data_IF_449202035855
#
_entry.id   IF_449202035855
#
_cell.length_a   1.000
_cell.length_b   1.000
_cell.length_c   1.000
_cell.angle_alpha   90.00
_cell.angle_beta   90.00
_cell.angle_gamma   90.00
#
_symmetry.space_group_name_H-M   'P 1'
#
loop_
_entity.id
_entity.type
_entity.pdbx_description
1 polymer ?
#
# COMPACT_ATOMS: atom_id res chain seq x y z
N UNK A 1 15.03 0.10 -26.99
CA UNK A 1 14.98 -0.94 -27.19
C UNK A 1 16.05 -1.81 -27.53
N UNK A 2 16.35 -3.18 -27.26
CA UNK A 2 17.44 -3.74 -27.18
C UNK A 2 17.52 -4.94 -27.87
N UNK A 3 17.12 -5.43 -28.76
CA UNK A 3 17.17 -7.18 -29.16
C UNK A 3 18.51 -7.49 -29.36
N UNK A 4 18.43 -8.69 -27.72
CA UNK A 4 19.90 -9.43 -27.82
C UNK A 4 19.57 -10.78 -28.52
N UNK A 5 20.07 -11.25 -29.39
CA UNK A 5 19.60 -12.46 -30.29
C UNK A 5 20.48 -13.78 -29.74
N UNK A 6 20.31 -14.90 -29.10
CA UNK A 6 21.27 -15.96 -28.18
C UNK A 6 21.89 -16.34 -29.73
N UNK A 7 22.94 -17.13 -29.26
CA UNK A 7 23.77 -17.94 -30.36
C UNK A 7 22.73 -18.38 -31.04
N UNK A 8 21.97 -19.40 -30.08
CA UNK A 8 20.96 -20.16 -30.63
C UNK A 8 19.35 -19.91 -31.46
N UNK A 9 19.69 -18.62 -31.67
CA UNK A 9 18.62 -17.12 -32.56
C UNK A 9 16.57 -17.44 -32.15
N UNK A 10 16.97 -18.19 -31.00
CA UNK A 10 15.76 -17.43 -29.86
C UNK A 10 16.25 -16.43 -29.77
N UNK A 11 14.87 -15.38 -29.82
CA UNK A 11 14.16 -14.19 -29.69
C UNK A 11 13.80 -14.05 -27.91
N UNK A 12 14.74 -14.29 -26.53
CA UNK A 12 14.58 -14.39 -25.66
C UNK A 12 13.97 -12.64 -24.99
N UNK A 13 12.82 -12.22 -25.11
CA UNK A 13 12.45 -11.01 -24.73
C UNK A 13 13.15 -10.77 -23.14
N UNK A 14 13.76 -10.22 -22.75
CA UNK A 14 14.65 -9.97 -21.45
C UNK A 14 13.85 -8.86 -21.14
N UNK A 15 12.77 -9.21 -20.12
CA UNK A 15 11.53 -7.84 -19.56
C UNK A 15 12.70 -7.65 -18.55
N UNK A 16 13.38 -6.45 -18.48
CA UNK A 16 13.90 -5.23 -17.36
C UNK A 16 12.88 -5.88 -16.32
N UNK A 17 13.01 -6.01 -14.97
CA UNK A 17 12.76 -6.64 -13.75
C UNK A 17 12.32 -5.12 -13.16
N UNK A 18 12.03 -4.13 -13.63
CA UNK A 18 12.55 -2.99 -13.36
C UNK A 18 10.93 -2.45 -12.86
N UNK A 19 9.87 -3.06 -13.28
CA UNK A 19 8.42 -2.82 -13.27
C UNK A 19 7.43 -3.13 -12.56
N UNK A 20 7.53 -4.09 -11.74
CA UNK A 20 6.66 -4.89 -10.71
C UNK A 20 7.03 -5.03 -9.22
N UNK A 21 7.42 -3.56 -8.68
CA UNK A 21 7.37 -4.04 -7.01
C UNK A 21 6.07 -4.46 -6.63
N UNK A 22 6.32 -5.85 -6.23
CA UNK A 22 5.45 -7.10 -5.83
C UNK A 22 4.78 -6.45 -4.29
N UNK A 23 3.33 -6.75 -4.25
CA UNK A 23 2.63 -6.32 -3.26
C UNK A 23 3.36 -6.21 -2.10
N UNK A 24 3.75 -8.03 -1.93
CA UNK A 24 4.32 -8.76 -0.79
C UNK A 24 5.81 -7.96 0.16
N UNK A 25 6.40 -7.34 -1.35
CA UNK A 25 7.78 -6.57 -1.33
C UNK A 25 7.14 -5.20 -0.49
N UNK A 26 6.18 -4.75 -0.83
CA UNK A 26 6.17 -3.49 -0.30
C UNK A 26 5.26 -3.43 1.08
N UNK A 27 4.83 -4.12 1.46
CA UNK A 27 4.31 -4.78 2.90
C UNK A 27 5.39 -5.01 3.58
N UNK A 28 6.15 -6.06 3.17
CA UNK A 28 7.59 -6.55 4.22
C UNK A 28 8.42 -5.51 4.04
N UNK A 29 8.41 -4.54 3.45
CA UNK A 29 9.25 -3.01 3.34
C UNK A 29 8.84 -2.30 4.60
N UNK A 30 7.29 -1.94 4.02
CA UNK A 30 6.50 -0.88 5.53
C UNK A 30 6.77 -1.47 7.11
N UNK A 31 6.58 -3.09 7.25
CA UNK A 31 7.00 -3.46 7.98
C UNK A 31 8.14 -3.67 8.80
N UNK A 32 9.22 -3.67 7.89
CA UNK A 32 10.76 -3.44 8.15
C UNK A 32 10.74 -2.01 8.51
N UNK A 33 10.22 -0.76 7.73
CA UNK A 33 10.17 0.56 8.23
C UNK A 33 9.55 0.78 9.62
N UNK A 34 8.48 0.02 9.77
CA UNK A 34 7.58 0.29 10.67
C UNK A 34 8.66 -0.16 12.29
N UNK A 35 9.40 -1.11 12.20
CA UNK A 35 9.83 -1.52 13.22
C UNK A 35 10.97 -1.13 13.93
N UNK A 36 12.15 -0.20 13.02
CA UNK A 36 12.97 0.84 12.40
C UNK A 36 13.36 1.87 13.03
N UNK A 37 11.81 2.62 12.58
CA UNK A 37 11.81 3.79 11.96
C UNK A 37 12.09 4.70 13.44
N UNK A 38 12.33 5.65 13.32
CA UNK A 38 12.24 7.01 14.37
C UNK A 38 10.72 7.75 14.24
N UNK A 39 10.32 8.84 15.39
CA UNK A 39 9.40 9.15 15.18
C UNK A 39 9.19 10.37 14.09
N UNK A 40 10.01 10.62 13.52
CA UNK A 40 10.32 11.45 12.35
C UNK A 40 10.32 11.36 11.18
N UNK A 41 10.31 9.76 11.18
CA UNK A 41 10.42 9.40 9.47
C UNK A 41 8.79 9.12 8.95
N UNK A 42 7.92 9.03 9.24
CA UNK A 42 6.85 9.33 9.24
C UNK A 42 6.38 8.99 8.09
N UNK A 43 7.14 10.13 7.23
CA UNK A 43 6.98 10.76 5.61
C UNK A 43 6.91 9.24 5.24
N UNK A 44 7.86 8.80 5.33
CA UNK A 44 8.27 7.58 4.65
C UNK A 44 7.13 6.31 4.34
N UNK A 45 6.90 6.25 5.72
CA UNK A 45 5.89 5.08 6.49
C UNK A 45 4.52 5.67 5.40
N UNK A 46 4.06 6.92 5.02
CA UNK A 46 2.92 7.55 4.54
C UNK A 46 3.12 7.00 2.77
N UNK A 47 4.49 7.09 2.73
CA UNK A 47 5.18 7.07 0.85
C UNK A 47 4.71 5.97 0.66
N UNK A 48 5.21 4.87 1.40
CA UNK A 48 4.62 3.08 1.27
C UNK A 48 3.81 2.73 1.85
N UNK A 49 2.44 3.16 2.00
CA UNK A 49 1.21 3.10 2.02
C UNK A 49 0.59 3.33 0.56
N UNK A 50 1.13 5.11 0.54
CA UNK A 50 0.58 5.31 -0.77
C UNK A 50 1.01 4.57 -2.46
N UNK A 51 2.52 4.25 -2.40
CA UNK A 51 3.13 3.35 -3.39
C UNK A 51 2.24 1.72 -3.38
N UNK A 52 2.13 1.67 -2.27
CA UNK A 52 1.05 0.18 -2.01
C UNK A 52 -0.53 0.55 -2.53
N UNK A 53 -1.19 1.61 -2.28
CA UNK A 53 -2.23 1.96 -2.75
C UNK A 53 -2.68 2.55 -4.58
N UNK A 54 -1.49 2.12 -5.66
CA UNK A 54 -1.14 1.73 -6.43
C UNK A 54 -0.92 0.44 -7.22
N UNK A 55 -0.23 -0.26 -6.79
CA UNK A 55 -0.09 -1.50 -6.88
C UNK A 55 -1.05 -2.45 -6.61
N UNK A 56 -1.69 -2.10 -4.96
CA UNK A 56 -1.84 -3.30 -4.24
C UNK A 56 -3.56 -3.26 -4.86
N UNK A 57 -4.26 -3.17 -5.67
CA UNK A 57 -5.30 -2.93 -6.34
C UNK A 57 -5.50 -5.15 -6.48
N UNK A 58 -6.98 -5.40 -6.17
CA UNK A 58 -6.96 -6.90 -5.46
C UNK A 58 -6.15 -7.74 -4.69
N UNK A 59 -5.30 -7.22 -3.55
CA UNK A 59 -4.52 -7.89 -2.71
C UNK A 59 -5.64 -7.50 -1.51
N UNK A 60 -5.99 -8.46 -0.88
CA UNK A 60 -6.55 -8.26 0.45
C UNK A 60 -5.34 -8.25 1.45
N UNK A 61 -4.46 -8.64 1.34
CA UNK A 61 -2.77 -7.92 2.03
C UNK A 61 -2.76 -6.70 2.62
N UNK A 62 -2.89 -6.11 1.47
CA UNK A 62 -2.69 -4.37 0.75
C UNK A 62 -4.07 -3.71 1.61
N UNK A 63 -4.66 -4.19 1.67
CA UNK A 63 -6.35 -3.72 2.27
C UNK A 63 -6.11 -4.05 3.93
N UNK A 64 -6.35 -4.91 4.15
CA UNK A 64 -5.76 -5.76 5.50
C UNK A 64 -4.75 -4.74 6.61
N UNK A 65 -3.93 -4.38 5.51
CA UNK A 65 -2.73 -3.58 6.23
C UNK A 65 -3.10 -2.11 6.57
N UNK A 66 -3.76 -1.42 5.60
CA UNK A 66 -4.39 -0.08 5.83
C UNK A 66 -5.22 -0.07 6.69
N UNK A 67 -6.39 -1.09 7.19
CA UNK A 67 -7.07 -1.31 8.30
C UNK A 67 -6.36 -1.63 9.31
N UNK A 68 -5.29 -1.87 9.50
CA UNK A 68 -4.21 -2.25 10.74
C UNK A 68 -4.26 -0.80 11.06
N UNK A 69 -3.29 0.02 9.84
CA UNK A 69 -2.46 0.90 10.45
C UNK A 69 -3.65 2.00 10.84
N UNK A 70 -4.75 2.43 10.17
CA UNK A 70 -6.37 3.07 10.37
C UNK A 70 -6.16 2.58 12.28
N UNK A 71 -6.65 1.43 12.07
CA UNK A 71 -6.98 1.03 13.71
C UNK A 71 -5.71 1.40 14.89
N UNK A 72 -4.69 0.95 14.47
CA UNK A 72 -3.59 0.95 15.67
C UNK A 72 -3.63 2.84 15.65
N UNK A 73 -3.57 3.82 14.62
CA UNK A 73 -3.26 5.23 15.29
C UNK A 73 -4.49 6.04 15.33
N UNK A 74 -5.73 5.32 14.89
CA UNK A 74 -6.83 6.34 15.52
C UNK A 74 -7.10 6.47 16.77
N UNK A 75 -6.63 5.53 17.39
CA UNK A 75 -6.36 5.63 19.11
C UNK A 75 -5.38 6.42 19.09
N UNK A 76 -4.39 6.91 18.44
CA UNK A 76 -2.84 7.68 18.37
C UNK A 76 -3.23 8.74 18.43
N UNK A 77 -2.67 9.98 19.88
CA UNK A 77 -2.49 11.37 19.97
C UNK A 77 -1.69 12.02 19.58
N UNK A 78 -0.49 11.44 19.19
CA UNK A 78 0.49 12.03 18.27
C UNK A 78 0.02 12.44 16.64
N UNK A 79 0.89 13.40 16.64
CA UNK A 79 0.92 14.13 14.99
C UNK A 79 1.29 12.56 14.10
N UNK A 80 2.13 12.19 14.49
CA UNK A 80 2.71 11.12 13.37
C UNK A 80 1.69 10.14 13.29
N UNK A 81 0.91 9.42 14.51
CA UNK A 81 0.03 8.50 14.23
C UNK A 81 -0.96 9.18 13.06
N UNK A 82 -1.43 10.70 12.98
CA UNK A 82 -2.75 11.00 12.10
C UNK A 82 -1.88 11.11 10.79
N UNK A 83 -0.53 11.36 10.70
CA UNK A 83 0.18 11.33 9.13
C UNK A 83 -0.11 9.55 8.81
N UNK A 84 -0.09 8.95 9.62
CA UNK A 84 -0.16 6.77 8.79
C UNK A 84 -1.44 7.01 8.54
N UNK A 85 -2.55 7.51 9.81
CA UNK A 85 -3.71 7.30 9.52
C UNK A 85 -4.22 7.71 8.45
N UNK A 86 -4.26 9.28 8.33
CA UNK A 86 -4.70 9.44 6.95
C UNK A 86 -3.86 9.28 5.84
N UNK A 87 -2.71 8.98 5.45
CA UNK A 87 -2.00 8.15 4.00
C UNK A 87 -3.18 6.03 3.94
N UNK A 88 -3.15 5.92 5.26
CA UNK A 88 -3.91 4.26 5.05
C UNK A 88 -5.73 4.59 4.97
N UNK A 89 -5.63 5.95 5.36
CA UNK A 89 -7.05 5.83 4.46
C UNK A 89 -7.89 6.58 3.12
N UNK A 90 -6.33 7.52 3.21
CA UNK A 90 -6.45 7.55 1.51
C UNK A 90 -6.01 6.88 0.42
N UNK A 91 -5.27 5.71 0.72
CA UNK A 91 -4.82 4.87 -0.31
C UNK A 91 -5.62 3.91 0.13
N UNK A 92 -6.75 3.37 0.88
CA UNK A 92 -8.24 2.79 1.45
C UNK A 92 -8.91 2.94 0.11
N UNK A 93 -9.26 4.70 0.33
CA UNK A 93 -10.07 5.39 -0.67
C UNK A 93 -9.70 5.47 -2.09
N UNK A 94 -8.55 5.18 -2.36
CA UNK A 94 -7.92 5.41 -3.82
C UNK A 94 -8.30 4.14 -4.26
N UNK A 95 -8.30 2.70 -3.61
CA UNK A 95 -8.25 1.73 -4.46
C UNK A 95 -9.92 1.51 -4.18
N UNK A 96 -10.84 1.70 -3.50
CA UNK A 96 -12.86 1.75 -3.84
C UNK A 96 -13.32 2.78 -4.87
N UNK A 97 -12.25 3.79 -5.11
CA UNK A 97 -12.54 4.88 -6.41
C UNK A 97 -12.10 4.21 -7.61
N UNK A 98 -11.11 3.07 -7.74
CA UNK A 98 -10.58 2.04 -8.66
C UNK A 98 -11.68 0.94 -8.69
N UNK A 99 -12.50 0.81 -8.39
CA UNK A 99 -13.50 -0.39 -8.27
C UNK A 99 -13.19 -1.80 -7.46
N UNK A 100 -12.25 -1.35 -6.66
CA UNK A 100 -11.64 -2.36 -5.88
C UNK A 100 -12.45 -3.48 -4.96
N UNK A 101 -13.34 -4.46 -5.51
CA UNK A 101 -14.57 -5.07 -4.48
C UNK A 101 -14.06 -5.06 -3.30
N UNK A 102 -13.15 -5.59 -2.92
CA UNK A 102 -12.82 -5.35 -1.41
C UNK A 102 -12.89 -4.26 -0.65
N UNK A 103 -11.83 -3.18 -1.22
CA UNK A 103 -11.63 -1.90 -0.82
C UNK A 103 -12.81 -1.28 -0.50
N UNK A 104 -14.08 -1.68 -1.52
CA UNK A 104 -14.92 -0.72 -1.19
C UNK A 104 -15.49 -1.07 -0.21
N UNK A 105 -16.03 -2.61 0.43
CA UNK A 105 -16.59 -2.97 1.57
C UNK A 105 -16.19 -2.27 2.47
N UNK A 106 -14.37 -2.42 2.70
CA UNK A 106 -13.99 -2.19 3.46
C UNK A 106 -14.10 -0.43 3.93
N UNK A 107 -14.60 0.41 3.00
CA UNK A 107 -14.56 1.85 2.99
C UNK A 107 -16.11 2.22 3.07
N UNK A 108 -16.82 1.54 2.78
CA UNK A 108 -18.24 1.63 3.45
C UNK A 108 -18.44 1.26 4.79
N UNK A 109 -17.70 -0.06 5.18
CA UNK A 109 -18.15 -0.73 6.82
C UNK A 109 -17.49 0.55 7.82
N UNK A 110 -15.89 1.41 7.35
CA UNK A 110 -15.40 2.48 8.12
C UNK A 110 -16.41 3.44 7.83
N UNK A 111 -17.02 3.87 7.06
CA UNK A 111 -17.62 5.27 6.94
C UNK A 111 -18.91 4.89 7.99
N UNK A 112 -19.76 3.66 8.07
CA UNK A 112 -21.06 3.27 8.29
C UNK A 112 -20.62 3.53 10.02
N UNK A 113 -19.22 3.04 10.63
CA UNK A 113 -18.63 2.53 11.39
C UNK A 113 -18.66 4.12 12.68
N UNK A 114 -18.09 5.08 11.68
CA UNK A 114 -18.44 6.58 12.13
C UNK A 114 -19.27 7.36 12.33
N UNK A 115 -20.76 6.88 12.07
CA UNK A 115 -22.10 6.97 12.11
C UNK A 115 -22.67 6.84 13.64
N UNK A 116 -21.83 6.05 14.32
CA UNK A 116 -23.41 5.54 15.68
C UNK A 116 -22.85 6.27 16.72
N UNK A 117 -23.97 6.76 16.81
CA UNK A 117 -24.42 8.14 18.19
C UNK A 117 -23.67 7.54 19.22
#
# INVERSE_FOLDING_TARGET
MAEITDPEGEHRRIHWAAEQTDVATLINAYRGWYHWADAKEWASGAAFLRRLSQVGAGSPEAIALFIEQMNFHAQSRTKSGKYIYSAAKDALKALAEQGDPSAIAAWEEMQSSSEKP
#
